data_IF_306979589815
#
_entry.id   IF_306979589815
#
_cell.length_a   1.000
_cell.length_b   1.000
_cell.length_c   1.000
_cell.angle_alpha   90.00
_cell.angle_beta   90.00
_cell.angle_gamma   90.00
#
_symmetry.space_group_name_H-M   'P 1'
#
loop_
_entity.id
_entity.type
_entity.pdbx_description
1 polymer ?
#
# COMPACT_ATOMS: atom_id res chain seq x y z
N UNK A 1 11.25 8.98 14.04
CA UNK A 1 11.37 8.28 15.51
C UNK A 1 10.32 7.32 15.35
N UNK A 2 9.69 7.43 14.19
CA UNK A 2 8.25 6.31 14.32
C UNK A 2 8.40 4.73 13.78
N UNK A 3 9.85 4.68 13.17
CA UNK A 3 10.16 3.45 12.03
C UNK A 3 10.13 2.68 12.89
N UNK A 4 10.66 2.98 14.47
CA UNK A 4 11.21 1.71 15.32
C UNK A 4 9.71 0.74 15.93
N UNK A 5 8.27 1.55 15.80
CA UNK A 5 7.51 1.06 16.04
C UNK A 5 6.82 0.03 15.13
N UNK A 6 6.85 0.09 14.04
CA UNK A 6 6.40 -0.98 12.86
C UNK A 6 6.83 -2.16 12.82
N UNK A 7 8.24 -2.11 12.91
CA UNK A 7 9.29 -3.07 13.32
C UNK A 7 9.10 -3.75 14.33
N UNK A 8 8.88 -3.12 15.48
CA UNK A 8 7.94 -3.71 16.77
C UNK A 8 6.96 -4.46 16.75
N UNK A 9 6.11 -3.69 16.17
CA UNK A 9 4.51 -4.17 15.54
C UNK A 9 5.20 -5.79 15.03
N UNK A 10 5.20 -5.44 13.88
CA UNK A 10 5.32 -7.04 12.87
C UNK A 10 6.23 -7.71 13.90
N UNK A 11 7.29 -7.59 14.71
CA UNK A 11 8.41 -8.51 15.48
C UNK A 11 6.81 -9.16 16.61
N UNK A 12 6.28 -8.47 16.88
CA UNK A 12 5.12 -8.95 17.35
C UNK A 12 4.05 -10.19 17.03
N UNK A 13 3.70 -10.45 16.04
CA UNK A 13 2.89 -10.45 14.71
C UNK A 13 2.69 -12.32 14.74
N UNK A 14 2.03 -13.11 15.50
CA UNK A 14 2.07 -14.24 15.32
C UNK A 14 1.36 -14.78 14.03
N UNK A 15 1.94 -15.57 13.00
CA UNK A 15 1.44 -15.93 12.24
C UNK A 15 -0.49 -16.27 11.99
N UNK A 16 -0.70 -17.11 13.07
CA UNK A 16 -1.85 -16.72 13.49
C UNK A 16 -2.82 -16.09 14.08
N UNK A 17 -2.44 -14.89 14.31
CA UNK A 17 -3.16 -13.71 14.37
C UNK A 17 -3.04 -12.78 13.09
N UNK A 18 -2.68 -13.54 11.70
CA UNK A 18 -2.93 -12.47 10.86
C UNK A 18 -4.02 -12.79 9.80
N UNK A 19 -4.73 -11.65 9.49
CA UNK A 19 -5.68 -12.05 8.69
C UNK A 19 -5.65 -12.46 7.55
N UNK A 20 -6.68 -13.56 7.49
CA UNK A 20 -6.13 -14.55 6.10
C UNK A 20 -7.16 -13.73 4.54
N UNK A 21 -8.25 -13.03 5.12
CA UNK A 21 -9.13 -12.32 3.78
C UNK A 21 -8.57 -11.28 3.32
N UNK A 22 -8.65 -11.17 1.53
CA UNK A 22 -8.26 -9.58 1.40
C UNK A 22 -9.33 -8.54 1.98
N UNK A 23 -8.42 -7.69 1.74
CA UNK A 23 -8.99 -6.26 2.23
C UNK A 23 -10.21 -5.58 1.00
N UNK A 24 -11.24 -5.42 1.72
CA UNK A 24 -12.62 -4.60 1.24
C UNK A 24 -11.69 -4.04 -0.48
N UNK A 25 -10.62 -2.92 -0.17
CA UNK A 25 -9.96 -2.30 -0.93
C UNK A 25 -9.53 -2.98 -2.27
N UNK A 26 -8.52 -4.79 -1.58
CA UNK A 26 -7.96 -5.29 -2.83
C UNK A 26 -9.18 -5.83 -3.77
N UNK A 27 -10.53 -6.33 -2.83
CA UNK A 27 -11.17 -6.71 -4.07
C UNK A 27 -11.67 -5.44 -5.19
N UNK A 28 -11.78 -4.30 -4.10
CA UNK A 28 -12.14 -3.42 -5.14
C UNK A 28 -11.04 -3.32 -6.30
N UNK A 29 -9.40 -3.04 -6.01
CA UNK A 29 -9.03 -2.87 -7.01
C UNK A 29 -9.06 -4.09 -8.15
N UNK A 30 -9.36 -5.19 -7.47
CA UNK A 30 -9.22 -6.27 -8.69
C UNK A 30 -10.14 -6.01 -9.41
N UNK A 31 -11.64 -5.79 -9.34
CA UNK A 31 -13.03 -5.81 -9.99
C UNK A 31 -12.78 -4.25 -10.88
N UNK A 32 -11.44 -3.57 -10.86
CA UNK A 32 -11.51 -2.43 -11.97
C UNK A 32 -11.08 -2.89 -13.13
N UNK A 33 -10.96 -4.46 -12.97
CA UNK A 33 -10.29 -4.98 -14.44
C UNK A 33 -8.55 -5.03 -14.53
N UNK A 34 -7.84 -4.67 -13.84
CA UNK A 34 -6.83 -4.35 -13.62
C UNK A 34 -5.86 -6.29 -14.03
N UNK A 35 -5.38 -6.07 -15.11
CA UNK A 35 -5.26 -7.16 -16.15
C UNK A 35 -4.31 -7.82 -14.74
N UNK A 36 -3.89 -9.28 -15.32
CA UNK A 36 -2.61 -10.46 -14.53
C UNK A 36 -1.41 -9.83 -14.58
N UNK A 37 -1.26 -8.47 -14.65
CA UNK A 37 0.18 -7.97 -14.66
C UNK A 37 0.98 -7.90 -13.36
N UNK A 38 2.16 -7.15 -13.59
CA UNK A 38 2.97 -6.66 -12.33
C UNK A 38 2.24 -6.06 -11.01
N UNK A 39 1.88 -6.14 -10.30
CA UNK A 39 1.58 -5.61 -9.19
C UNK A 39 2.77 -5.78 -8.08
N UNK A 40 3.00 -3.91 -7.41
CA UNK A 40 3.62 -3.77 -6.77
C UNK A 40 2.81 -3.13 -5.93
N UNK A 41 2.80 -4.11 -4.14
CA UNK A 41 2.45 -3.29 -2.82
C UNK A 41 3.47 -2.95 -1.86
N UNK A 42 3.20 -1.40 -1.96
CA UNK A 42 4.22 -0.89 -0.81
C UNK A 42 3.37 -0.33 0.20
N UNK A 43 4.02 -0.38 1.38
CA UNK A 43 3.70 -0.50 2.92
C UNK A 43 2.61 -2.00 2.96
N UNK A 44 3.52 -3.10 2.62
CA UNK A 44 2.73 -4.65 2.01
C UNK A 44 2.54 -4.66 3.55
N UNK A 45 3.30 -4.74 4.71
CA UNK A 45 2.94 -5.28 5.86
C UNK A 45 3.21 -6.90 6.11
N UNK A 46 1.84 -7.35 6.78
CA UNK A 46 1.73 -8.86 6.81
C UNK A 46 1.59 -9.85 5.15
N UNK A 47 1.98 -8.90 4.07
CA UNK A 47 1.98 -9.56 2.97
C UNK A 47 -0.01 -9.69 2.74
N UNK A 48 -0.72 -9.48 3.01
CA UNK A 48 -1.94 -9.40 3.40
C UNK A 48 -2.85 -9.72 1.96
N UNK A 49 -2.54 -8.34 1.48
CA UNK A 49 -3.71 -8.36 0.13
C UNK A 49 -2.69 -8.54 -1.28
N UNK A 50 -1.08 -8.74 -0.53
CA UNK A 50 0.03 -8.85 -2.19
C UNK A 50 0.06 -10.75 -1.82
N UNK A 51 -0.09 -11.22 -1.02
CA UNK A 51 -0.62 -12.82 -1.26
C UNK A 51 -1.43 -13.02 -1.68
N UNK A 52 -2.55 -12.34 -1.61
CA UNK A 52 -4.11 -12.78 -2.16
C UNK A 52 -4.19 -11.78 -3.59
N UNK A 53 -3.39 -11.27 -4.24
CA UNK A 53 -3.26 -11.17 -4.93
C UNK A 53 -2.10 -11.91 -6.10
N UNK A 54 -0.98 -12.72 -5.26
CA UNK A 54 -0.26 -13.40 -6.35
C UNK A 54 -1.10 -14.56 -6.15
N UNK A 55 -2.18 -15.46 -5.56
CA UNK A 55 -2.69 -16.25 -5.26
C UNK A 55 -4.34 -16.40 -6.92
N UNK A 56 -4.34 -14.66 -7.47
CA UNK A 56 -5.43 -14.57 -8.20
C UNK A 56 -4.67 -14.14 -9.35
N UNK A 57 -3.25 -14.18 -9.76
CA UNK A 57 -2.33 -14.61 -10.92
C UNK A 57 -1.68 -13.27 -10.99
N UNK A 58 -1.52 -12.47 -10.11
CA UNK A 58 -0.57 -11.32 -10.49
C UNK A 58 0.87 -11.37 -10.10
N UNK A 59 1.71 -11.35 -10.81
CA UNK A 59 3.33 -11.16 -10.50
C UNK A 59 3.66 -9.81 -9.51
N UNK A 60 3.45 -10.66 -8.45
CA UNK A 60 3.59 -9.53 -6.98
C UNK A 60 5.42 -9.43 -6.45
N UNK A 61 5.54 -8.24 -6.43
CA UNK A 61 6.80 -7.82 -5.21
C UNK A 61 5.61 -6.84 -4.34
N UNK A 62 6.67 -7.45 -3.01
CA UNK A 62 5.78 -6.48 -1.87
C UNK A 62 6.93 -5.57 -1.24
N UNK A 63 6.94 -4.15 -0.58
CA UNK A 63 7.89 -3.52 -0.38
C UNK A 63 7.24 -3.19 1.08
N UNK A 64 8.13 -3.47 1.79
CA UNK A 64 7.69 -2.50 3.58
C UNK A 64 9.48 -2.09 3.81
N UNK A 65 9.57 -1.26 4.75
CA UNK A 65 10.46 -1.17 5.70
C UNK A 65 10.81 -1.71 6.60
N UNK A 66 10.00 -2.37 7.13
CA UNK A 66 10.17 -3.22 8.41
C UNK A 66 10.73 -4.47 7.77
N UNK A 67 12.37 -5.12 8.07
CA UNK A 67 12.50 -6.50 7.86
C UNK A 67 11.36 -7.42 8.86
N UNK A 68 11.47 -7.43 10.02
CA UNK A 68 10.20 -8.34 10.34
C UNK A 68 9.07 -8.54 9.74
N UNK A 69 8.23 -7.29 8.98
CA UNK A 69 7.35 -7.52 8.00
C UNK A 69 8.03 -8.84 6.98
N UNK A 70 9.01 -8.42 5.70
CA UNK A 70 9.33 -8.48 4.76
C UNK A 70 9.43 -9.94 5.20
N UNK A 71 10.04 -10.43 6.20
CA UNK A 71 10.38 -11.94 7.27
C UNK A 71 8.69 -12.85 7.34
N UNK A 72 8.17 -12.26 8.06
CA UNK A 72 6.48 -12.72 7.98
C UNK A 72 5.84 -12.64 6.60
N UNK A 73 5.87 -11.75 5.69
CA UNK A 73 5.06 -11.90 4.24
C UNK A 73 5.95 -13.18 3.40
N UNK A 74 6.96 -13.20 3.57
CA UNK A 74 7.92 -14.49 2.94
C UNK A 74 7.63 -15.84 3.40
N UNK A 75 7.67 -16.00 4.49
CA UNK A 75 7.41 -17.15 5.05
C UNK A 75 5.84 -17.64 4.84
N UNK A 76 4.74 -16.57 5.09
CA UNK A 76 3.71 -16.97 4.73
C UNK A 76 3.49 -17.10 3.03
N UNK A 77 3.97 -17.04 2.45
CA UNK A 77 4.23 -16.87 0.18
C UNK A 77 4.84 -18.13 0.66
N UNK A 78 5.71 -18.51 1.50
CA UNK A 78 6.02 -20.26 1.08
C UNK A 78 5.21 -20.97 1.45
N UNK A 79 4.69 -20.71 2.66
CA UNK A 79 3.48 -21.85 3.80
C UNK A 79 1.79 -21.66 2.49
N UNK A 80 1.69 -20.76 1.85
CA UNK A 80 1.04 -20.90 0.63
C UNK A 80 1.16 -20.92 -0.75
N UNK A 81 2.42 -21.67 -0.36
CA UNK A 81 2.73 -21.75 -2.35
C UNK A 81 2.46 -20.93 -3.29
N UNK A 82 2.22 -19.56 -2.99
CA UNK A 82 2.39 -18.56 -3.61
C UNK A 82 3.24 -17.52 -3.89
N UNK A 83 3.74 -17.45 -5.82
CA UNK A 83 4.58 -16.91 -5.70
C UNK A 83 4.81 -15.34 -5.98
N UNK A 84 4.97 -14.94 -4.51
CA UNK A 84 5.31 -13.52 -4.52
C UNK A 84 6.71 -13.01 -3.75
N UNK A 85 7.04 -11.73 -4.29
CA UNK A 85 8.27 -11.77 -3.47
C UNK A 85 8.22 -10.48 -2.23
N UNK A 86 8.92 -10.52 -1.49
CA UNK A 86 9.40 -8.93 -0.32
C UNK A 86 10.49 -8.29 -0.11
N UNK A 87 10.49 -7.20 -0.25
CA UNK A 87 11.79 -6.71 -0.66
C UNK A 87 11.60 -5.32 0.42
N UNK A 88 12.36 -5.16 0.84
CA UNK A 88 12.91 -4.05 1.92
C UNK A 88 12.83 -3.21 1.29
N UNK A 89 12.18 -1.82 1.80
CA UNK A 89 12.10 -0.31 1.20
C UNK A 89 12.18 0.22 2.55
N UNK A 90 13.18 1.45 2.16
CA UNK A 90 12.69 2.97 3.20
C UNK A 90 12.56 3.66 2.39
N UNK A 91 10.83 4.33 1.87
CA UNK A 91 11.07 5.64 1.48
C UNK A 91 11.54 6.57 1.47
N UNK A 92 12.24 6.83 2.62
CA UNK A 92 13.18 8.00 2.67
C UNK A 92 14.75 7.99 2.14
N UNK A 93 15.32 6.92 1.75
CA UNK A 93 15.95 6.80 1.03
C UNK A 93 15.72 6.83 -0.61
N UNK A 94 15.99 7.99 -1.19
CA UNK A 94 15.77 8.02 -2.32
C UNK A 94 16.18 7.35 -3.24
N UNK A 95 17.63 7.21 -2.89
CA UNK A 95 18.63 6.10 -4.10
C UNK A 95 17.62 4.85 -4.28
N UNK A 96 17.36 3.79 -2.83
CA UNK A 96 16.86 2.54 -3.02
C UNK A 96 15.31 2.98 -3.36
N UNK A 97 14.70 4.16 -3.43
CA UNK A 97 13.23 4.54 -4.12
C UNK A 97 13.52 4.47 -5.80
N UNK A 98 14.31 4.84 -6.13
CA UNK A 98 14.35 5.11 -7.55
C UNK A 98 15.40 3.76 -8.31
N UNK A 99 16.15 2.78 -7.45
CA UNK A 99 16.74 1.36 -7.79
C UNK A 99 15.71 0.88 -8.06
N UNK A 100 14.30 0.68 -7.01
CA UNK A 100 13.50 0.07 -6.44
C UNK A 100 12.56 0.54 -7.53
N UNK A 101 11.66 1.37 -7.94
CA UNK A 101 10.98 1.90 -9.33
C UNK A 101 11.31 1.19 -10.48
N UNK A 102 12.76 0.90 -10.54
CA UNK A 102 13.32 0.30 -12.14
C UNK A 102 12.88 -1.05 -11.99
N UNK A 103 13.67 -1.75 -10.61
CA UNK A 103 13.89 -3.43 -10.88
C UNK A 103 12.70 -3.77 -10.68
N UNK A 104 11.59 -3.30 -10.02
CA UNK A 104 10.42 -3.94 -9.43
C UNK A 104 9.50 -3.75 -10.46
N UNK A 105 9.66 -2.85 -11.38
CA UNK A 105 8.53 -2.61 -12.80
C UNK A 105 8.98 -3.81 -13.89
N UNK A 106 7.53 -4.48 -14.16
CA UNK A 106 7.65 -5.68 -14.62
C UNK A 106 8.29 -4.95 -16.59
N UNK A 107 8.23 -5.89 -17.66
CA UNK A 107 8.68 -5.26 -18.90
C UNK A 107 7.08 -4.92 -19.72
N UNK A 108 6.01 -5.14 -18.62
CA UNK A 108 4.43 -3.92 -19.63
C UNK A 108 3.87 -4.01 -18.60
N UNK A 109 2.32 -3.18 -18.27
CA UNK A 109 1.84 -2.40 -17.58
C UNK A 109 2.40 -3.63 -15.49
N UNK A 110 2.33 -1.92 -15.38
CA UNK A 110 2.81 -2.10 -13.59
C UNK A 110 1.39 -1.48 -12.92
N UNK A 111 1.35 -2.38 -12.22
CA UNK A 111 0.02 -1.42 -10.98
C UNK A 111 0.98 -1.39 -9.67
N UNK A 112 0.71 -0.15 -9.10
CA UNK A 112 1.28 0.30 -7.92
C UNK A 112 0.28 0.34 -6.47
N UNK A 113 0.48 -0.47 -5.87
CA UNK A 113 -1.03 -0.86 -4.78
C UNK A 113 -0.54 0.04 -3.44
N UNK A 114 -1.13 0.82 -2.84
CA UNK A 114 -0.21 1.30 -1.43
C UNK A 114 -2.05 1.60 -0.61
N UNK A 115 -2.16 0.75 0.36
CA UNK A 115 -3.20 0.60 1.78
C UNK A 115 -2.57 1.13 3.02
N UNK A 116 -3.15 2.23 3.29
CA UNK A 116 -3.33 2.70 4.95
C UNK A 116 -1.48 2.74 5.11
N UNK A 117 -1.07 3.17 3.51
CA UNK A 117 0.57 3.94 3.78
C UNK A 117 0.94 5.29 4.17
N UNK A 118 0.30 6.46 3.65
CA UNK A 118 0.11 7.64 3.24
C UNK A 118 -0.02 8.64 4.71
N UNK A 119 -1.22 7.90 5.35
CA UNK A 119 -1.11 8.23 6.30
C UNK A 119 -0.28 8.25 7.57
N UNK A 120 0.66 7.25 7.15
CA UNK A 120 1.96 6.57 8.68
C UNK A 120 3.14 6.95 8.02
N UNK A 121 3.14 8.18 7.14
CA UNK A 121 4.38 8.51 7.01
C UNK A 121 4.29 10.12 6.10
N UNK A 122 5.94 10.43 6.81
CA UNK A 122 5.37 12.17 6.92
C UNK A 122 6.16 12.19 4.91
N UNK A 123 5.71 13.71 5.04
CA UNK A 123 5.71 14.43 3.63
C UNK A 123 6.63 13.96 2.30
N UNK A 124 7.71 13.61 2.94
CA UNK A 124 9.08 13.39 2.44
C UNK A 124 8.81 12.04 1.76
N UNK A 125 8.32 11.07 2.70
CA UNK A 125 8.29 9.14 2.39
C UNK A 125 6.95 9.52 1.47
N UNK A 126 6.03 10.40 1.63
CA UNK A 126 4.79 10.60 0.60
C UNK A 126 5.49 10.92 -0.49
N UNK A 127 5.97 11.96 -0.93
CA UNK A 127 6.70 12.75 -2.47
C UNK A 127 7.57 11.04 -2.77
N UNK A 128 8.22 10.50 -2.00
CA UNK A 128 8.98 9.37 -2.52
C UNK A 128 8.00 8.06 -3.42
N UNK A 129 7.14 7.70 -2.25
CA UNK A 129 5.98 6.99 -2.72
C UNK A 129 5.58 7.39 -4.14
N UNK A 130 4.99 8.43 -4.66
CA UNK A 130 4.56 9.30 -5.52
C UNK A 130 5.01 8.91 -6.51
N UNK A 131 6.89 9.35 -6.33
CA UNK A 131 7.96 9.15 -7.47
C UNK A 131 7.82 7.92 -7.57
N UNK A 132 7.85 6.70 -6.54
CA UNK A 132 8.19 5.65 -7.27
C UNK A 132 6.93 5.19 -8.25
N UNK A 133 5.49 5.19 -7.72
CA UNK A 133 4.65 5.10 -8.25
C UNK A 133 4.35 5.55 -9.71
N UNK A 134 4.82 6.79 -10.14
CA UNK A 134 5.10 7.56 -11.34
C UNK A 134 6.02 6.75 -12.10
N UNK A 135 7.29 6.40 -11.69
CA UNK A 135 8.24 6.21 -12.73
C UNK A 135 7.91 4.31 -12.66
N UNK A 136 7.28 3.69 -11.81
CA UNK A 136 6.97 2.22 -11.98
C UNK A 136 5.85 2.03 -13.20
N UNK A 137 4.85 2.89 -12.72
CA UNK A 137 3.52 2.13 -13.45
C UNK A 137 3.81 2.09 -14.61
N UNK A 138 4.64 2.33 -15.30
CA UNK A 138 4.79 2.27 -17.09
C UNK A 138 3.41 2.30 -18.08
N UNK A 139 1.94 3.68 -18.00
CA UNK A 139 0.63 3.50 -18.29
C UNK A 139 -0.02 2.57 -17.82
N UNK A 140 0.11 1.97 -16.56
CA UNK A 140 -0.50 1.29 -15.07
C UNK A 140 -1.07 2.33 -14.38
N UNK A 141 -1.80 2.04 -13.39
CA UNK A 141 -2.49 2.82 -12.15
C UNK A 141 -1.78 2.55 -11.08
N UNK A 142 -1.93 3.89 -10.20
CA UNK A 142 -1.49 3.71 -9.16
C UNK A 142 -2.79 4.03 -8.11
N UNK A 143 -3.14 2.85 -7.24
CA UNK A 143 -4.40 2.66 -6.57
C UNK A 143 -3.77 2.87 -4.75
N UNK A 144 -4.72 3.94 -4.29
CA UNK A 144 -4.04 4.10 -2.87
C UNK A 144 -5.73 4.25 -1.70
N UNK A 145 -5.52 4.00 -0.59
CA UNK A 145 -6.27 3.88 0.16
C UNK A 145 -6.13 4.04 1.62
N UNK A 146 -6.23 5.41 1.76
CA UNK A 146 -5.38 5.90 3.42
C UNK A 146 -7.11 6.34 4.45
N UNK A 147 -6.49 6.99 5.62
CA UNK A 147 -7.93 7.46 6.12
C UNK A 147 -7.13 8.98 6.07
N UNK A 148 -8.52 9.36 6.18
CA UNK A 148 -8.58 10.65 5.91
C UNK A 148 -8.82 11.57 7.61
N UNK A 149 -8.56 13.00 7.43
CA UNK A 149 -9.02 13.77 8.65
C UNK A 149 -10.12 14.21 9.44
N UNK A 150 -10.96 13.28 8.79
CA UNK A 150 -12.63 13.19 9.28
C UNK A 150 -12.40 11.71 10.27
N UNK A 151 -11.34 10.95 10.38
CA UNK A 151 -11.17 10.01 11.14
C UNK A 151 -10.32 10.16 12.79
N UNK A 152 -10.18 11.91 12.39
CA UNK A 152 -9.19 12.40 13.90
C UNK A 152 -10.17 11.67 14.99
N UNK A 153 -9.63 11.63 15.91
CA UNK A 153 -9.91 11.46 17.41
C UNK A 153 -11.22 10.26 17.73
N UNK A 154 -10.94 9.14 16.99
CA UNK A 154 -11.22 8.45 17.32
C UNK A 154 -10.98 6.46 17.51
N UNK A 155 -11.22 5.94 18.50
CA UNK A 155 -10.14 5.00 18.96
C UNK A 155 -9.64 4.24 17.82
N UNK A 156 -8.93 3.37 17.51
CA UNK A 156 -8.68 2.61 16.81
C UNK A 156 -8.14 1.43 17.06
N UNK A 157 -8.30 -0.13 16.79
CA UNK A 157 -8.42 -1.26 16.72
C UNK A 157 -6.90 -1.26 16.95
N UNK A 158 -5.68 -1.23 16.36
CA UNK A 158 -4.56 -1.09 16.46
C UNK A 158 -3.57 -0.48 17.00
N UNK A 159 -4.85 0.38 17.85
CA UNK A 159 -3.79 1.35 19.25
C UNK A 159 -3.57 2.62 18.51
N UNK A 160 -2.78 3.76 19.59
CA UNK A 160 -2.22 5.11 19.01
C UNK A 160 -0.79 4.65 18.64
N UNK A 161 -0.75 5.22 16.98
CA UNK A 161 0.02 5.34 16.41
C UNK A 161 0.38 6.91 15.93
N UNK A 162 1.72 6.96 15.71
CA UNK A 162 1.66 8.11 14.68
C UNK A 162 0.79 7.96 13.22
N UNK A 163 0.02 9.31 13.10
CA UNK A 163 -1.27 9.22 12.09
C UNK A 163 -1.40 10.83 11.46
N UNK A 164 -0.49 10.93 10.42
CA UNK A 164 -0.83 11.91 9.78
C UNK A 164 -2.70 12.35 9.18
N UNK A 165 -3.26 13.14 9.57
CA UNK A 165 -4.81 13.35 9.55
C UNK A 165 -4.53 14.30 7.93
N UNK A 166 -4.51 13.61 6.89
CA UNK A 166 -4.50 13.92 5.41
C UNK A 166 -5.87 14.44 5.08
N UNK A 167 -6.03 15.33 4.24
CA UNK A 167 -6.91 15.31 3.52
C UNK A 167 -7.37 15.00 2.16
N UNK A 168 -8.09 14.27 1.45
CA UNK A 168 -8.45 13.48 0.23
C UNK A 168 -8.38 14.07 -0.77
N UNK A 169 -8.36 15.91 -0.68
CA UNK A 169 -7.87 16.56 -1.40
C UNK A 169 -6.71 17.26 -2.13
N UNK A 170 -6.26 17.32 -0.77
CA UNK A 170 -4.70 17.64 -1.01
C UNK A 170 -3.89 16.65 -1.51
N UNK A 171 -4.43 15.16 -1.17
CA UNK A 171 -3.59 13.84 -1.51
C UNK A 171 -3.93 14.14 -3.25
N UNK A 172 -4.71 14.37 -3.36
CA UNK A 172 -5.15 14.62 -4.90
C UNK A 172 -4.39 15.93 -5.50
N UNK A 173 -3.81 17.02 -4.69
CA UNK A 173 -3.32 17.95 -5.75
C UNK A 173 -2.33 17.90 -5.58
N UNK A 174 -1.42 16.67 -4.70
CA UNK A 174 0.08 16.28 -5.20
C UNK A 174 0.12 16.00 -5.89
N UNK A 175 -0.60 14.76 -6.27
CA UNK A 175 -0.92 13.81 -7.60
C UNK A 175 -0.80 14.77 -8.62
N UNK A 176 -1.72 15.42 -9.13
CA UNK A 176 -2.12 16.29 -10.43
C UNK A 176 -0.52 17.24 -10.32
N UNK A 177 -0.12 17.46 -8.98
CA UNK A 177 1.07 18.68 -9.48
C UNK A 177 1.59 17.40 -10.05
N UNK A 178 1.74 16.49 -9.81
CA UNK A 178 3.15 15.47 -10.57
C UNK A 178 3.05 15.32 -11.73
N UNK A 179 1.31 15.23 -12.52
CA UNK A 179 1.18 14.89 -14.04
C UNK A 179 0.52 13.90 -13.77
N UNK A 180 -0.51 13.59 -12.33
CA UNK A 180 -1.18 12.68 -12.58
C UNK A 180 -2.93 12.82 -13.09
N UNK A 181 -3.12 12.08 -13.89
CA UNK A 181 -4.89 11.84 -14.06
C UNK A 181 -5.47 11.09 -13.29
N UNK A 182 -6.43 11.91 -12.26
CA UNK A 182 -7.38 11.21 -11.38
C UNK A 182 -8.31 10.47 -12.38
N UNK A 183 -8.45 9.39 -12.12
CA UNK A 183 -9.35 8.31 -12.69
C UNK A 183 -10.26 7.95 -12.19
N UNK A 184 -10.32 7.89 -10.70
CA UNK A 184 -11.05 7.37 -9.13
C UNK A 184 -10.96 8.47 -8.06
N UNK A 185 -11.65 9.10 -7.41
CA UNK A 185 -11.93 9.67 -6.42
C UNK A 185 -13.13 9.09 -5.53
N UNK A 186 -13.14 8.71 -3.98
CA UNK A 186 -14.02 8.47 -3.40
C UNK A 186 -13.74 8.84 -2.09
N UNK A 187 -15.07 9.10 -1.12
CA UNK A 187 -13.96 9.54 0.39
C UNK A 187 -15.31 9.04 1.31
N UNK A 188 -15.34 8.18 2.08
CA UNK A 188 -16.45 8.01 3.26
C UNK A 188 -16.02 6.82 3.86
N UNK A 189 -17.53 6.25 4.88
CA UNK A 189 -17.26 5.77 6.02
C UNK A 189 -18.14 3.90 4.85
N UNK A 190 -17.72 2.71 5.21
CA UNK A 190 -18.34 1.79 4.60
C UNK A 190 -17.16 1.33 3.65
N UNK A 191 -16.00 1.58 3.26
CA UNK A 191 -15.09 1.02 2.03
C UNK A 191 -14.53 0.68 2.64
N UNK A 192 -13.77 0.69 4.12
CA UNK A 192 -12.99 -0.01 4.70
C UNK A 192 -12.98 -0.54 6.34
N UNK A 193 -14.12 -1.19 6.72
CA UNK A 193 -14.28 -2.07 7.58
C UNK A 193 -14.56 -2.91 8.03
N UNK A 194 -13.90 -3.43 8.59
CA UNK A 194 -12.98 -4.04 9.64
C UNK A 194 -13.44 -4.43 11.24
N UNK A 195 -14.18 -5.69 11.42
CA UNK A 195 -14.36 -5.57 12.83
C UNK A 195 -15.84 -4.76 12.93
N UNK A 196 -15.51 -4.21 14.04
CA UNK A 196 -16.14 -2.92 14.63
C UNK A 196 -15.76 -1.47 14.19
N UNK A 197 -14.44 -1.65 13.29
CA UNK A 197 -13.79 -0.28 12.99
C UNK A 197 -14.80 0.11 11.53
N UNK A 198 -15.41 1.38 11.55
CA UNK A 198 -15.54 1.75 10.00
C UNK A 198 -14.71 3.39 9.73
N UNK A 199 -13.49 3.54 9.62
CA UNK A 199 -12.74 4.04 9.26
C UNK A 199 -13.13 5.14 8.32
N UNK A 200 -13.48 6.67 8.58
CA UNK A 200 -13.30 7.56 7.34
C UNK A 200 -12.48 7.50 6.47
N UNK A 201 -12.04 7.13 5.10
CA UNK A 201 -11.36 6.89 3.84
C UNK A 201 -11.12 7.24 3.11
N UNK A 202 -10.01 7.53 2.00
CA UNK A 202 -10.38 7.70 0.65
C UNK A 202 -9.39 6.64 0.23
N UNK A 203 -10.18 6.56 -1.43
CA UNK A 203 -9.84 5.51 -2.01
C UNK A 203 -9.16 6.38 -3.90
N UNK A 204 -8.09 6.51 -4.27
CA UNK A 204 -7.95 7.03 -5.30
C UNK A 204 -7.42 5.94 -6.26
N UNK A 205 -7.46 5.97 -7.55
CA UNK A 205 -7.15 5.76 -8.61
C UNK A 205 -6.55 6.44 -9.85
N UNK A 206 -5.14 6.73 -9.65
CA UNK A 206 -4.24 7.79 -10.91
C UNK A 206 -3.63 7.21 -11.64
N UNK A 207 -3.19 7.72 -12.96
CA UNK A 207 -2.31 7.13 -13.82
C UNK A 207 -1.55 8.46 -15.05
N UNK A 208 -0.83 8.26 -14.69
CA UNK A 208 0.73 9.31 -15.94
C UNK A 208 0.58 8.76 -16.98
N UNK A 209 0.61 9.54 -17.91
CA UNK A 209 0.78 9.49 -19.80
C UNK A 209 2.31 9.08 -20.08
#
# INVERSE_FOLDING_TARGET
MHRSHWDEFYSGVADSAVVQDPSPFARWVRGQHVGDGRLIDVGTGTGRDGLWFAANGFDVVGLDYSPASISLATRRAEQQEVPARFEQLDLYDVDAVHAAAKSCAGPGVTTVYARFLVHAIEDEGRANLFELARTATNGGIFYLEFRTGKDAGKQHVFGEHFRLYLDGQQVVDELEALGAEVLHHEEGHGLAVYQEEDPHVARLAVRWS
#
